data_IF_757868796157
#
_entry.id   IF_757868796157
#
_cell.length_a   1.000
_cell.length_b   1.000
_cell.length_c   1.000
_cell.angle_alpha   90.00
_cell.angle_beta   90.00
_cell.angle_gamma   90.00
#
_symmetry.space_group_name_H-M   'P 1'
#
loop_
_entity.id
_entity.type
_entity.pdbx_description
1 polymer ?
#
# COMPACT_ATOMS: atom_id res chain seq x y z
N UNK A 1 -6.90 1.50 28.31
CA UNK A 1 -6.22 -0.12 27.26
C UNK A 1 -5.61 0.63 26.15
N UNK A 2 -5.89 -0.02 24.88
CA UNK A 2 -5.26 0.35 23.64
C UNK A 2 -5.81 1.89 22.94
N UNK A 3 -7.11 2.22 23.03
CA UNK A 3 -7.48 2.43 22.17
C UNK A 3 -7.42 4.41 22.16
N UNK A 4 -6.02 5.22 22.89
CA UNK A 4 -5.37 5.91 22.53
C UNK A 4 -3.75 6.08 21.85
N UNK A 5 -3.34 4.58 21.77
CA UNK A 5 -2.54 3.92 21.21
C UNK A 5 -2.15 4.61 19.96
N UNK A 6 -1.21 4.97 19.61
CA UNK A 6 -1.17 4.74 17.49
C UNK A 6 -0.77 3.65 17.35
N UNK A 7 -1.42 3.20 15.91
CA UNK A 7 -1.60 1.89 15.11
C UNK A 7 -0.94 2.53 13.84
N UNK A 8 0.60 1.13 14.02
CA UNK A 8 1.20 1.06 12.33
C UNK A 8 0.30 -0.11 11.38
N UNK A 9 0.60 -0.39 10.40
CA UNK A 9 0.59 -1.19 9.47
C UNK A 9 1.54 -1.82 9.45
N UNK A 10 2.00 -3.26 9.47
CA UNK A 10 3.21 -4.02 9.32
C UNK A 10 2.97 -4.96 7.99
N UNK A 11 4.24 -4.72 7.65
CA UNK A 11 4.42 -5.75 6.35
C UNK A 11 6.14 -6.47 6.93
N UNK A 12 6.21 -7.61 5.89
CA UNK A 12 7.22 -8.08 6.16
C UNK A 12 7.78 -8.16 4.97
N UNK A 13 9.40 -8.06 4.66
CA UNK A 13 9.77 -7.96 3.17
C UNK A 13 11.11 -8.90 3.42
N UNK A 14 11.63 -9.89 2.34
CA UNK A 14 12.78 -10.59 2.44
C UNK A 14 14.01 -9.78 1.85
N UNK A 15 14.21 -8.73 1.27
CA UNK A 15 15.21 -7.80 0.84
C UNK A 15 14.57 -6.18 1.17
N UNK A 16 14.99 -5.63 2.60
CA UNK A 16 14.84 -4.08 2.82
C UNK A 16 15.38 -3.27 1.64
N UNK A 17 16.03 -3.28 1.52
CA UNK A 17 17.13 -2.28 -0.10
C UNK A 17 15.89 -2.19 -1.15
N UNK A 18 15.19 -3.53 -1.55
CA UNK A 18 14.36 -3.43 -2.85
C UNK A 18 13.01 -3.08 -2.47
N UNK A 19 12.93 -2.94 -0.84
CA UNK A 19 11.52 -2.72 -0.50
C UNK A 19 11.56 -0.83 -0.64
N UNK A 20 12.68 -0.54 0.22
CA UNK A 20 13.09 0.78 0.91
C UNK A 20 13.06 1.66 -1.20
N UNK A 21 13.65 1.18 -2.12
CA UNK A 21 13.78 2.04 -2.89
C UNK A 21 12.14 1.58 -3.73
N UNK A 22 11.23 0.58 -3.57
CA UNK A 22 9.66 0.59 -3.77
C UNK A 22 9.48 1.65 -3.65
N UNK A 23 8.99 1.42 -2.21
CA UNK A 23 7.84 2.41 -1.60
C UNK A 23 8.49 4.29 -1.39
N UNK A 24 10.03 4.38 -1.53
CA UNK A 24 10.56 5.72 -2.05
C UNK A 24 10.01 5.94 -3.49
N UNK A 25 10.64 5.34 -4.37
CA UNK A 25 11.00 5.87 -5.53
C UNK A 25 9.04 5.80 -6.49
N UNK A 26 8.25 4.84 -5.88
CA UNK A 26 7.31 4.29 -7.00
C UNK A 26 6.17 4.52 -6.23
N UNK A 27 6.23 4.17 -4.52
CA UNK A 27 4.63 5.06 -4.24
C UNK A 27 5.15 6.14 -3.25
N UNK A 28 5.94 7.01 -3.43
CA UNK A 28 6.48 8.48 -3.02
C UNK A 28 6.36 8.52 -1.54
N UNK A 29 6.74 7.14 -0.27
CA UNK A 29 6.82 7.56 0.55
C UNK A 29 8.12 8.30 1.37
N UNK A 30 8.21 8.45 2.59
CA UNK A 30 9.76 9.34 3.27
C UNK A 30 9.85 8.20 4.39
N UNK A 31 10.98 7.78 4.67
CA UNK A 31 11.79 7.01 5.40
C UNK A 31 11.88 7.62 6.54
N UNK A 32 10.94 7.41 7.60
CA UNK A 32 11.07 8.41 9.19
C UNK A 32 13.19 7.78 9.67
N UNK A 33 13.17 9.24 10.56
CA UNK A 33 14.77 9.09 10.84
C UNK A 33 15.13 7.84 11.98
N UNK A 34 13.76 7.42 12.84
CA UNK A 34 13.60 6.61 14.10
C UNK A 34 13.41 5.07 12.97
N UNK A 35 14.19 5.01 12.50
CA UNK A 35 14.14 3.63 11.87
C UNK A 35 14.96 2.72 12.43
N UNK A 36 14.56 1.69 12.85
CA UNK A 36 15.11 0.72 13.82
C UNK A 36 16.42 -0.55 12.72
N UNK A 37 16.89 -1.06 13.72
CA UNK A 37 17.32 -2.44 12.71
C UNK A 37 16.31 -3.49 12.25
N UNK A 38 16.65 -3.85 11.03
CA UNK A 38 16.05 -4.38 10.75
C UNK A 38 14.53 -4.11 10.23
N UNK A 39 14.19 -2.82 9.72
CA UNK A 39 12.94 -2.55 10.29
C UNK A 39 12.88 -1.00 8.90
N UNK A 40 11.97 -0.93 8.30
CA UNK A 40 12.20 0.16 7.54
C UNK A 40 10.81 0.85 8.15
N UNK A 41 10.32 2.41 8.72
CA UNK A 41 9.77 2.88 9.00
C UNK A 41 8.84 4.21 8.26
N UNK A 42 8.21 3.80 7.08
CA UNK A 42 7.81 5.54 6.88
C UNK A 42 6.77 6.09 7.65
N UNK A 43 7.14 7.37 7.50
CA UNK A 43 5.41 8.41 7.90
C UNK A 43 5.01 8.46 6.79
N UNK A 44 3.23 8.40 6.92
CA UNK A 44 2.14 8.72 6.40
C UNK A 44 1.46 10.03 6.65
N UNK A 45 0.35 10.13 6.39
CA UNK A 45 -0.51 11.13 6.77
C UNK A 45 -1.22 10.98 7.95
N UNK A 46 -1.14 12.35 8.71
CA UNK A 46 -1.65 12.31 9.98
C UNK A 46 -1.39 11.59 11.22
N UNK A 47 -0.31 11.49 11.02
CA UNK A 47 0.83 10.66 11.63
C UNK A 47 0.57 9.17 12.13
N UNK A 48 0.12 9.16 11.10
CA UNK A 48 0.35 6.85 10.80
C UNK A 48 1.59 6.78 10.53
N UNK A 49 2.15 5.50 10.11
CA UNK A 49 3.16 4.93 9.82
C UNK A 49 3.02 3.88 8.68
N UNK A 50 3.65 2.99 8.09
CA UNK A 50 4.01 2.00 7.80
C UNK A 50 5.54 1.31 8.12
N UNK A 51 5.28 0.32 9.19
CA UNK A 51 6.38 -0.30 8.92
C UNK A 51 6.99 -1.72 8.37
N UNK A 52 8.04 -2.14 7.61
CA UNK A 52 8.17 -2.83 7.14
C UNK A 52 9.64 -3.64 7.94
N UNK A 53 9.36 -4.97 7.79
CA UNK A 53 10.61 -5.79 8.73
C UNK A 53 11.08 -6.69 8.03
N UNK A 54 12.15 -7.09 8.32
CA UNK A 54 13.18 -8.32 7.38
C UNK A 54 12.66 -9.38 7.94
N UNK A 55 12.52 -10.70 7.12
CA UNK A 55 12.49 -11.63 7.46
C UNK A 55 12.78 -12.69 6.39
N UNK A 56 12.90 -13.63 7.02
CA UNK A 56 13.45 -14.70 5.79
C UNK A 56 12.48 -15.39 4.88
N UNK A 57 10.99 -15.28 5.18
CA UNK A 57 10.26 -15.93 4.17
C UNK A 57 8.75 -14.54 4.40
N UNK A 58 7.98 -14.87 3.36
CA UNK A 58 6.62 -13.97 3.29
C UNK A 58 5.26 -14.97 3.24
N UNK A 59 4.43 -14.24 4.38
CA UNK A 59 3.35 -15.21 3.65
C UNK A 59 2.83 -14.41 2.71
N UNK A 60 1.84 -15.75 2.04
CA UNK A 60 1.09 -15.15 0.34
C UNK A 60 -0.36 -14.42 1.39
N UNK A 61 -0.99 -13.24 1.37
CA UNK A 61 -2.33 -12.77 1.71
C UNK A 61 -2.84 -12.53 0.42
N UNK A 62 -4.27 -13.44 0.00
CA UNK A 62 -4.77 -12.92 -1.07
C UNK A 62 -6.06 -11.85 -0.52
N UNK A 63 -5.76 -10.72 0.56
CA UNK A 63 -6.17 -10.37 1.27
C UNK A 63 -5.78 -9.11 0.99
N UNK A 64 -6.39 -7.95 0.85
CA UNK A 64 -5.77 -6.44 1.32
C UNK A 64 -5.00 -6.29 2.39
N UNK A 65 -3.76 -6.04 2.85
CA UNK A 65 -2.89 -5.91 3.89
C UNK A 65 -3.01 -4.63 4.14
N UNK A 66 -2.31 -3.58 3.32
CA UNK A 66 -2.67 -1.81 3.80
C UNK A 66 -3.57 -1.28 2.49
N UNK A 67 -4.15 -0.66 3.52
CA UNK A 67 -4.68 0.59 2.22
C UNK A 67 -4.81 1.69 2.42
N UNK A 68 -4.20 2.68 1.54
CA UNK A 68 -3.78 3.90 1.47
C UNK A 68 -5.35 4.82 1.18
N UNK A 69 -6.19 5.81 2.14
CA UNK A 69 -7.30 6.52 2.16
C UNK A 69 -6.59 7.18 0.76
N UNK A 70 -7.30 7.77 -0.50
CA UNK A 70 -7.35 8.90 -1.32
C UNK A 70 -8.44 9.80 -1.17
N UNK A 71 -8.17 11.15 -1.45
CA UNK A 71 -8.97 11.67 -2.07
C UNK A 71 -9.47 12.13 -3.21
N UNK A 72 -8.76 11.39 -4.23
CA UNK A 72 -8.21 11.95 -5.35
C UNK A 72 -7.64 10.79 -5.97
N UNK A 73 -8.15 9.75 -6.30
CA UNK A 73 -7.76 8.30 -6.62
C UNK A 73 -7.56 8.19 -8.03
N UNK A 74 -8.06 8.82 -9.20
CA UNK A 74 -7.93 9.20 -10.57
C UNK A 74 -6.58 9.84 -10.76
N UNK A 75 -5.87 10.84 -9.51
CA UNK A 75 -5.07 11.11 -9.76
C UNK A 75 -3.38 10.37 -8.90
N UNK A 76 -4.37 9.97 -8.09
CA UNK A 76 -3.18 9.01 -7.44
C UNK A 76 -2.69 7.58 -8.48
N UNK A 77 -3.57 7.21 -8.46
CA UNK A 77 -3.25 6.17 -9.43
C UNK A 77 -2.38 6.35 -10.89
N UNK A 78 -2.90 7.65 -11.04
CA UNK A 78 -2.03 7.78 -12.71
C UNK A 78 -0.59 8.50 -12.19
N UNK A 79 -0.20 9.09 -11.10
CA UNK A 79 0.97 9.32 -10.70
C UNK A 79 1.83 8.00 -10.19
N UNK A 80 0.72 7.11 -9.55
CA UNK A 80 1.41 6.03 -8.90
C UNK A 80 2.17 4.81 -10.41
N UNK A 81 1.39 4.93 -11.77
CA UNK A 81 1.17 4.12 -12.54
C UNK A 81 2.52 4.74 -13.61
N UNK A 82 2.93 6.17 -13.18
CA UNK A 82 3.68 7.02 -14.08
C UNK A 82 5.08 6.34 -13.57
N UNK A 83 5.15 6.63 -11.98
CA UNK A 83 6.19 6.35 -11.17
C UNK A 83 6.76 4.41 -11.69
N UNK A 84 5.84 3.94 -12.43
CA UNK A 84 5.88 2.26 -12.40
C UNK A 84 5.62 1.10 -11.57
N UNK A 85 4.87 1.69 -10.84
CA UNK A 85 3.67 0.58 -9.87
C UNK A 85 2.63 0.06 -11.17
N UNK A 86 2.55 -1.13 -10.93
CA UNK A 86 1.65 -1.68 -11.59
C UNK A 86 0.47 -2.36 -11.12
N UNK A 87 -0.90 -1.87 -11.36
CA UNK A 87 -1.61 -2.67 -10.87
C UNK A 87 -2.35 -3.67 -11.49
N UNK A 88 -2.76 -4.41 -10.31
CA UNK A 88 -4.00 -5.12 -10.87
C UNK A 88 -4.96 -4.81 -11.41
N UNK A 89 -5.59 -6.05 -12.42
CA UNK A 89 -6.78 -5.60 -13.00
C UNK A 89 -7.68 -7.09 -13.29
N UNK A 90 -8.56 -6.60 -13.19
CA UNK A 90 -10.08 -7.71 -12.57
C UNK A 90 -11.09 -7.20 -13.62
N UNK A 91 -11.53 -8.52 -14.15
CA UNK A 91 -12.84 -8.44 -15.15
C UNK A 91 -13.99 -10.03 -14.97
N UNK A 92 -14.29 -9.80 -14.06
CA UNK A 92 -15.50 -10.29 -13.20
C UNK A 92 -16.80 -10.14 -13.77
N UNK A 93 -17.96 -10.58 -13.62
CA UNK A 93 -19.27 -10.26 -13.93
C UNK A 93 -19.39 -9.13 -12.60
N UNK A 94 -18.85 -9.01 -11.16
CA UNK A 94 -19.08 -8.25 -10.50
C UNK A 94 -18.08 -7.61 -9.84
N UNK A 95 -16.70 -7.91 -10.17
CA UNK A 95 -15.84 -7.21 -10.26
C UNK A 95 -14.78 -7.21 -11.08
N UNK A 96 -14.92 -5.20 -11.69
CA UNK A 96 -14.17 -5.01 -12.71
C UNK A 96 -13.21 -3.58 -13.00
N UNK A 97 -12.10 -4.17 -13.20
CA UNK A 97 -11.38 -2.36 -13.22
C UNK A 97 -11.74 -1.91 -15.02
N UNK A 98 -11.49 -0.65 -14.37
CA UNK A 98 -11.65 0.76 -15.74
C UNK A 98 -10.58 1.44 -15.28
N UNK A 99 -9.96 2.03 -16.16
CA UNK A 99 -8.13 2.63 -16.14
C UNK A 99 -7.89 1.64 -14.31
N UNK A 100 -7.55 1.03 -14.19
CA UNK A 100 -7.17 0.25 -12.91
C UNK A 100 -7.76 0.55 -11.63
N UNK A 101 -9.12 1.09 -11.76
CA UNK A 101 -10.02 1.16 -10.81
C UNK A 101 -11.21 0.55 -10.68
N UNK A 102 -11.64 0.21 -9.57
CA UNK A 102 -12.98 -0.75 -9.51
C UNK A 102 -13.90 0.21 -8.48
N UNK A 103 -15.11 0.43 -9.03
CA UNK A 103 -16.16 1.27 -8.31
C UNK A 103 -17.16 0.18 -7.75
N UNK A 104 -17.28 0.37 -6.36
CA UNK A 104 -18.64 -0.30 -5.76
C UNK A 104 -19.53 0.58 -5.35
N UNK A 105 -20.62 0.41 -5.62
CA UNK A 105 -21.60 1.40 -5.39
C UNK A 105 -21.47 0.86 -3.79
N UNK A 106 -21.98 2.08 -2.94
CA UNK A 106 -22.11 2.50 -1.93
C UNK A 106 -21.35 2.75 -0.92
N UNK A 107 -20.07 2.19 -1.61
CA UNK A 107 -18.61 1.76 -0.34
C UNK A 107 -17.61 2.77 -1.73
N UNK A 108 -17.39 2.80 -2.52
CA UNK A 108 -16.30 3.76 -2.78
C UNK A 108 -15.37 2.96 -4.04
N UNK A 109 -14.26 3.48 -4.62
CA UNK A 109 -12.80 3.57 -5.17
C UNK A 109 -11.88 2.67 -5.45
N UNK A 110 -11.82 2.32 -5.58
CA UNK A 110 -10.32 0.59 -5.37
C UNK A 110 -9.64 0.52 -6.30
N UNK A 111 -7.96 0.67 -6.22
CA UNK A 111 -7.25 -0.12 -6.75
C UNK A 111 -6.45 -0.60 -6.29
N UNK A 112 -5.47 -1.91 -6.83
CA UNK A 112 -4.81 -2.85 -5.83
C UNK A 112 -3.08 -3.05 -6.93
N UNK A 113 -2.32 -3.12 -6.08
CA UNK A 113 -1.04 -3.53 -6.69
C UNK A 113 -0.21 -4.27 -5.50
N UNK A 114 0.97 -4.87 -5.80
CA UNK A 114 1.49 -6.09 -5.27
C UNK A 114 2.84 -5.12 -4.69
N UNK A 115 3.41 -5.01 -3.91
CA UNK A 115 4.75 -4.73 -3.50
C UNK A 115 5.57 -5.80 -3.91
N UNK A 116 7.25 -5.98 -3.94
CA UNK A 116 8.22 -6.74 -4.16
C UNK A 116 8.31 -7.97 -3.66
N UNK A 117 7.32 -8.09 -2.44
CA UNK A 117 7.19 -9.21 -2.02
C UNK A 117 6.02 -9.76 -1.68
N UNK A 118 5.14 -8.95 -2.69
CA UNK A 118 3.83 -9.73 -3.16
C UNK A 118 2.33 -9.69 -1.97
N UNK A 119 3.48 -8.54 -1.54
CA UNK A 119 2.37 -7.79 -0.02
C UNK A 119 1.19 -6.69 -0.82
N UNK A 120 -0.32 -6.97 -0.48
CA UNK A 120 -1.43 -6.69 -1.37
C UNK A 120 -1.81 -5.27 -0.91
N UNK A 121 -1.58 -4.23 -1.53
CA UNK A 121 -1.62 -2.81 -0.95
C UNK A 121 -3.01 -2.01 -2.17
N UNK A 122 -3.66 -1.35 -1.19
CA UNK A 122 -5.11 -0.71 -1.57
C UNK A 122 -4.65 1.04 -1.69
N UNK A 123 -5.18 1.17 -2.82
CA UNK A 123 -5.62 2.65 -2.82
C UNK A 123 -7.24 2.69 -2.55
N UNK A 124 -8.13 3.54 -1.62
CA UNK A 124 -9.22 3.91 -1.65
C UNK A 124 -9.94 4.98 -1.84
N UNK A 125 -10.97 5.32 -2.18
CA UNK A 125 -11.35 6.60 -1.97
C UNK A 125 -12.74 6.25 -1.92
N UNK A 126 -13.43 6.65 -0.35
CA UNK A 126 -14.67 6.46 -0.03
C UNK A 126 -15.52 7.19 -0.70
N UNK A 127 -16.99 6.39 -1.28
CA UNK A 127 -18.05 6.95 -1.63
C UNK A 127 -18.66 8.64 -1.27
#
# INVERSE_FOLDING_TARGET
MLANNRVSAVLVSTDLERSQEFYESKVGLALSPDTIKNHLVFECGDGTSLLIYGRGTVNKADHTQVRFWSDDIDKDVTVLAANGVKFEEYDTQTFKTVDHIVTSAGIGRSAWFKDPDGNTIAVFQPE
#
